data_IF_926967244639
#
_entry.id   IF_926967244639
#
_cell.length_a   1.000
_cell.length_b   1.000
_cell.length_c   1.000
_cell.angle_alpha   90.00
_cell.angle_beta   90.00
_cell.angle_gamma   90.00
#
_symmetry.space_group_name_H-M   'P 1'
#
loop_
_entity.id
_entity.type
_entity.pdbx_description
1 polymer ?
#
# COMPACT_ATOMS: atom_id res chain seq x y z
N UNK A 1 14.95 10.86 -19.33
CA UNK A 1 15.35 9.55 -18.18
C UNK A 1 13.60 9.57 -17.45
N UNK A 2 13.80 8.15 -17.10
CA UNK A 2 12.91 7.94 -16.14
C UNK A 2 13.01 8.18 -14.52
N UNK A 3 11.93 8.59 -13.93
CA UNK A 3 12.08 8.92 -12.60
C UNK A 3 12.10 7.91 -11.57
N UNK A 4 12.46 8.01 -10.52
CA UNK A 4 12.24 6.87 -9.59
C UNK A 4 11.10 5.94 -9.40
N UNK A 5 10.76 4.89 -8.84
CA UNK A 5 9.44 4.36 -8.87
C UNK A 5 9.05 5.42 -7.85
N UNK A 6 7.66 4.85 -7.56
CA UNK A 6 7.06 5.72 -5.92
C UNK A 6 7.24 4.55 -5.11
N UNK A 7 6.98 3.26 -5.36
CA UNK A 7 7.53 2.36 -4.09
C UNK A 7 8.91 2.57 -4.01
N UNK A 8 9.87 2.60 -4.76
CA UNK A 8 11.15 2.91 -4.23
C UNK A 8 11.55 4.22 -3.19
N UNK A 9 10.68 5.21 -3.86
CA UNK A 9 10.62 6.45 -2.73
C UNK A 9 9.89 6.69 -1.41
N UNK A 10 8.65 5.54 -1.37
CA UNK A 10 8.40 5.32 -0.14
C UNK A 10 9.20 4.66 0.58
N UNK A 11 9.83 3.86 0.51
CA UNK A 11 11.15 3.00 1.44
C UNK A 11 11.97 4.21 1.77
N UNK A 12 12.69 5.10 0.88
CA UNK A 12 13.66 6.24 0.92
C UNK A 12 12.94 7.21 2.20
N UNK A 13 11.64 7.19 2.21
CA UNK A 13 10.87 8.12 2.88
C UNK A 13 10.38 7.86 4.82
N UNK A 14 10.81 6.26 4.52
CA UNK A 14 10.48 5.66 5.10
C UNK A 14 11.83 5.01 6.14
N UNK A 15 13.20 5.23 5.99
CA UNK A 15 14.18 5.26 6.14
C UNK A 15 14.66 3.86 7.39
N UNK A 16 13.72 3.22 6.95
CA UNK A 16 14.08 1.85 7.48
C UNK A 16 14.63 0.43 7.46
N UNK A 17 15.33 0.73 6.43
CA UNK A 17 16.36 -0.08 5.62
C UNK A 17 17.72 0.44 6.05
N UNK A 18 18.61 -0.77 5.93
CA UNK A 18 20.25 -0.45 5.42
C UNK A 18 19.98 0.10 4.01
N UNK A 19 20.74 1.10 4.15
CA UNK A 19 21.08 1.92 2.42
C UNK A 19 21.66 1.15 1.54
N UNK A 20 21.26 1.24 0.39
CA UNK A 20 21.68 0.74 -0.56
C UNK A 20 22.24 1.05 -1.97
N UNK A 21 23.35 0.56 -2.65
CA UNK A 21 23.93 1.44 -3.85
C UNK A 21 22.75 2.06 -4.39
N UNK A 22 21.40 1.26 -4.66
CA UNK A 22 20.28 1.54 -5.47
C UNK A 22 19.59 3.01 -4.68
N UNK A 23 19.73 2.79 -3.77
CA UNK A 23 19.19 4.38 -2.65
C UNK A 23 20.67 5.13 -3.24
N UNK A 24 22.09 5.35 -2.44
CA UNK A 24 22.69 6.86 -3.55
C UNK A 24 22.52 6.94 -5.05
N UNK A 25 22.12 6.14 -5.79
CA UNK A 25 22.06 6.14 -7.36
C UNK A 25 20.54 7.19 -7.50
N UNK A 26 19.28 6.55 -6.93
CA UNK A 26 17.76 7.34 -6.43
C UNK A 26 18.10 8.59 -6.19
N UNK A 27 19.33 8.69 -5.16
CA UNK A 27 19.13 10.06 -4.27
C UNK A 27 20.23 11.22 -4.88
N UNK A 28 21.24 10.71 -6.01
CA UNK A 28 21.90 11.53 -7.10
C UNK A 28 20.56 11.91 -8.24
N UNK A 29 19.72 11.21 -8.38
CA UNK A 29 18.74 11.69 -9.42
C UNK A 29 17.69 12.65 -9.06
N UNK A 30 17.28 12.47 -7.65
CA UNK A 30 16.56 13.40 -6.80
C UNK A 30 16.90 14.76 -6.76
N UNK A 31 18.45 14.36 -6.63
CA UNK A 31 19.10 16.12 -6.15
C UNK A 31 18.72 17.04 -7.87
N UNK A 32 18.56 16.16 -9.03
CA UNK A 32 18.65 16.65 -10.22
C UNK A 32 17.04 17.18 -10.52
N UNK A 33 16.26 16.03 -10.27
CA UNK A 33 14.72 16.13 -10.67
C UNK A 33 13.87 16.97 -9.66
N UNK A 34 13.16 17.58 -10.01
CA UNK A 34 12.45 18.65 -9.04
C UNK A 34 10.71 17.75 -8.62
N UNK A 35 10.65 16.82 -9.80
CA UNK A 35 9.33 16.21 -9.28
C UNK A 35 9.66 15.29 -8.57
N UNK A 36 10.55 14.10 -8.19
CA UNK A 36 10.84 13.07 -7.69
C UNK A 36 11.35 13.43 -6.26
N UNK A 37 11.74 14.86 -6.25
CA UNK A 37 12.37 15.98 -5.01
C UNK A 37 11.12 16.63 -3.84
N UNK A 38 9.74 16.79 -5.40
CA UNK A 38 8.92 17.09 -4.71
C UNK A 38 7.72 16.18 -3.33
N UNK A 39 7.65 14.93 -4.62
CA UNK A 39 7.19 13.57 -4.29
C UNK A 39 7.96 13.20 -3.00
N UNK A 40 9.30 12.80 -2.45
CA UNK A 40 9.99 12.39 -1.69
C UNK A 40 9.69 12.93 -0.21
N UNK A 41 9.72 14.33 -0.70
CA UNK A 41 9.32 15.58 0.35
C UNK A 41 8.05 15.56 0.89
N UNK A 42 7.15 15.16 0.36
CA UNK A 42 5.58 14.80 0.22
C UNK A 42 5.65 13.60 1.16
N UNK A 43 6.06 12.23 0.80
CA UNK A 43 6.31 11.23 1.77
C UNK A 43 6.91 11.49 2.68
N UNK A 44 7.80 12.15 3.22
CA UNK A 44 8.24 12.36 4.68
C UNK A 44 7.71 12.99 5.06
N UNK A 45 6.71 14.34 4.97
CA UNK A 45 6.09 14.66 5.56
C UNK A 45 4.89 13.94 6.02
N UNK A 46 4.28 13.23 5.39
CA UNK A 46 3.11 11.91 5.91
C UNK A 46 3.81 11.05 6.99
N UNK A 47 4.87 10.05 6.32
CA UNK A 47 5.78 9.62 7.23
C UNK A 47 5.80 10.77 8.68
N UNK A 48 6.07 11.23 8.68
CA UNK A 48 6.91 12.35 10.03
C UNK A 48 5.72 13.16 10.83
N UNK A 49 4.48 12.89 9.92
CA UNK A 49 2.76 12.94 10.40
C UNK A 49 2.81 11.85 11.18
N UNK A 50 2.69 11.47 10.86
CA UNK A 50 2.47 9.72 11.37
C UNK A 50 3.18 9.12 12.14
N UNK A 51 4.60 9.33 12.84
CA UNK A 51 4.81 8.80 13.41
C UNK A 51 4.96 10.12 14.67
N UNK A 52 4.56 11.07 14.62
CA UNK A 52 4.01 12.28 15.41
C UNK A 52 2.66 12.19 16.06
N UNK A 53 1.89 11.48 15.71
CA UNK A 53 0.13 11.23 15.98
C UNK A 53 0.20 10.71 17.23
N UNK A 54 -0.56 11.47 17.97
CA UNK A 54 -0.81 11.28 19.42
C UNK A 54 -2.13 10.34 19.37
N UNK A 55 -1.95 10.02 20.15
CA UNK A 55 -3.55 9.11 20.32
C UNK A 55 -4.96 10.14 20.44
N UNK A 56 -4.67 11.33 20.55
CA UNK A 56 -5.55 12.27 20.14
C UNK A 56 -6.27 12.67 18.87
N UNK A 57 -5.44 12.26 18.01
CA UNK A 57 -4.88 12.80 16.67
C UNK A 57 -5.93 11.46 16.26
N UNK A 58 -5.95 10.14 16.74
CA UNK A 58 -6.41 9.00 16.25
C UNK A 58 -8.19 9.72 16.00
N UNK A 59 -8.85 8.50 15.37
CA UNK A 59 -10.30 8.58 14.95
C UNK A 59 -10.78 8.00 16.57
N UNK A 60 -11.63 8.37 17.05
CA UNK A 60 -12.31 7.37 18.15
C UNK A 60 -12.58 6.03 17.78
N UNK A 61 -11.91 4.99 18.67
CA UNK A 61 -12.50 3.53 18.04
C UNK A 61 -13.75 3.06 17.52
N UNK A 62 -14.54 2.61 16.92
CA UNK A 62 -16.11 2.17 16.34
C UNK A 62 -16.16 1.43 17.62
N UNK A 63 -17.93 1.15 17.75
CA UNK A 63 -18.35 1.32 18.80
C UNK A 63 -18.20 -0.38 18.71
N UNK A 64 -17.96 -1.51 19.79
CA UNK A 64 -18.16 -2.60 19.60
C UNK A 64 -19.07 -3.70 18.41
N UNK A 65 -20.31 -3.27 19.00
CA UNK A 65 -21.89 -3.45 18.42
C UNK A 65 -21.42 -3.59 16.35
N UNK A 66 -20.46 -2.73 16.22
CA UNK A 66 -19.94 -2.46 14.69
C UNK A 66 -19.38 -3.31 14.36
N UNK A 67 -18.15 -3.55 15.21
CA UNK A 67 -17.25 -5.02 14.99
C UNK A 67 -17.60 -6.28 15.18
N UNK A 68 -18.61 -6.46 15.66
CA UNK A 68 -19.37 -7.55 16.56
C UNK A 68 -20.47 -8.13 14.72
N UNK A 69 -20.41 -6.99 13.95
CA UNK A 69 -21.78 -6.95 12.85
C UNK A 69 -20.56 -7.46 11.82
N UNK A 70 -19.09 -6.61 11.78
CA UNK A 70 -18.29 -7.09 10.48
C UNK A 70 -17.76 -8.17 10.66
N UNK A 71 -17.36 -8.85 12.42
CA UNK A 71 -17.10 -10.43 12.01
C UNK A 71 -18.42 -11.40 11.43
N UNK A 72 -19.35 -11.15 12.20
CA UNK A 72 -20.50 -11.90 11.62
C UNK A 72 -20.39 -11.98 9.95
N UNK A 73 -20.51 -10.70 9.13
CA UNK A 73 -20.46 -10.85 8.11
C UNK A 73 -19.77 -11.91 7.03
N UNK A 74 -18.04 -11.07 7.83
CA UNK A 74 -17.03 -11.70 7.00
C UNK A 74 -16.86 -13.33 7.35
N UNK A 75 -17.68 -13.80 8.63
CA UNK A 75 -17.16 -15.17 8.79
C UNK A 75 -18.45 -15.97 8.19
N UNK A 76 -19.72 -15.56 7.64
CA UNK A 76 -20.58 -15.85 6.69
C UNK A 76 -20.13 -16.20 5.28
N UNK A 77 -19.70 -14.82 4.77
CA UNK A 77 -18.95 -14.89 3.64
C UNK A 77 -17.52 -15.59 2.97
N UNK A 78 -16.96 -15.75 4.17
CA UNK A 78 -15.66 -17.18 4.58
C UNK A 78 -16.35 -18.61 4.44
N UNK A 79 -17.41 -18.47 5.42
CA UNK A 79 -18.20 -20.13 5.48
C UNK A 79 -19.02 -20.05 4.37
N UNK A 80 -18.65 -20.03 2.96
CA UNK A 80 -19.44 -20.19 1.46
C UNK A 80 -18.34 -20.76 0.50
N UNK A 81 -17.88 -21.84 0.58
CA UNK A 81 -17.07 -22.14 -0.59
C UNK A 81 -17.74 -22.18 -2.10
N UNK A 82 -17.85 -20.85 -2.38
CA UNK A 82 -18.49 -20.61 -4.09
C UNK A 82 -17.41 -21.64 -4.76
N UNK A 83 -19.04 -22.45 -5.50
CA UNK A 83 -18.12 -23.31 -6.60
C UNK A 83 -17.30 -22.86 -7.44
N UNK A 84 -16.18 -23.50 -8.06
CA UNK A 84 -15.77 -22.28 -9.07
C UNK A 84 -16.43 -22.58 -10.26
N UNK A 85 -17.17 -21.33 -10.57
CA UNK A 85 -17.56 -21.24 -12.03
C UNK A 85 -16.49 -21.28 -12.76
N UNK A 86 -16.05 -22.08 -13.56
CA UNK A 86 -15.45 -21.98 -14.95
C UNK A 86 -16.66 -21.84 -16.10
N UNK A 87 -17.31 -20.74 -16.21
CA UNK A 87 -17.48 -20.52 -17.52
C UNK A 87 -16.43 -20.84 -18.46
N UNK A 88 -16.61 -21.28 -19.79
CA UNK A 88 -15.93 -21.43 -20.75
C UNK A 88 -14.99 -22.51 -21.07
N UNK A 89 -15.47 -23.81 -21.03
CA UNK A 89 -14.60 -24.67 -22.06
C UNK A 89 -16.20 -25.46 -22.72
N UNK A 90 -17.16 -25.03 -22.90
CA UNK A 90 -17.87 -25.33 -24.01
C UNK A 90 -17.67 -24.62 -25.20
N UNK A 91 -16.19 -25.14 -25.90
CA UNK A 91 -16.39 -25.21 -27.55
C UNK A 91 -15.14 -26.15 -28.21
N UNK A 92 -16.24 -27.76 -28.25
CA UNK A 92 -15.37 -28.54 -29.03
C UNK A 92 -15.39 -27.24 -30.55
N UNK A 93 -14.76 -27.91 -31.65
CA UNK A 93 -14.53 -29.52 -32.09
C UNK A 93 -13.48 -29.95 -32.94
N UNK A 94 -13.89 -31.13 -33.27
CA UNK A 94 -13.09 -32.06 -34.40
C UNK A 94 -11.57 -32.65 -34.06
N UNK A 95 -11.32 -33.93 -33.88
CA UNK A 95 -10.80 -34.28 -35.12
C UNK A 95 -10.79 -36.08 -34.89
#
# INVERSE_FOLDING_TARGET
>A
MAHVESAHLVELALSNATPTDADAEALRHIDDCARCREELAMLTRLVTAARTAETVDLPAPPPEDVWLRITREVSREAGTPSPPHHPWHDAGPGS
#
